data_IF_069533116103
#
_entry.id   IF_069533116103
#
_cell.length_a   1.000
_cell.length_b   1.000
_cell.length_c   1.000
_cell.angle_alpha   90.00
_cell.angle_beta   90.00
_cell.angle_gamma   90.00
#
_symmetry.space_group_name_H-M   'P 1'
#
loop_
_entity.id
_entity.type
_entity.pdbx_description
1 polymer ?
#
# COMPACT_ATOMS: atom_id res chain seq x y z
N UNK A 1 15.33 -7.36 26.42
CA UNK A 1 15.90 -7.18 25.05
C UNK A 1 15.28 -6.91 24.21
N UNK A 2 16.07 -5.31 23.21
CA UNK A 2 15.84 -5.01 21.56
C UNK A 2 16.61 -5.54 20.98
N UNK A 3 15.17 -6.13 20.47
CA UNK A 3 15.55 -6.18 18.95
C UNK A 3 15.75 -4.75 17.90
N UNK A 4 17.15 -5.02 17.12
CA UNK A 4 17.89 -4.25 16.18
C UNK A 4 17.30 -4.12 14.93
N UNK A 5 16.53 -3.87 14.19
CA UNK A 5 16.44 -4.16 12.81
C UNK A 5 18.01 -3.92 11.70
N UNK A 6 17.75 -4.78 11.12
CA UNK A 6 18.86 -4.85 9.85
C UNK A 6 18.54 -3.20 9.26
N UNK A 7 19.60 -2.21 9.46
CA UNK A 7 19.50 -1.14 9.03
C UNK A 7 19.81 -0.77 7.72
N UNK A 8 20.22 -1.94 6.74
CA UNK A 8 19.95 -1.57 5.50
C UNK A 8 18.65 -2.21 4.90
N UNK A 9 18.12 -3.08 5.17
CA UNK A 9 17.06 -3.57 5.27
C UNK A 9 15.89 -2.50 5.20
N UNK A 10 15.99 -1.58 6.61
CA UNK A 10 14.77 -0.71 6.97
C UNK A 10 15.27 0.17 5.64
N UNK A 11 16.37 1.21 5.37
CA UNK A 11 16.78 1.92 4.42
C UNK A 11 15.86 1.62 3.19
N UNK A 12 16.26 0.24 2.74
CA UNK A 12 16.00 -0.15 1.23
C UNK A 12 14.65 -0.30 1.17
N UNK A 13 13.77 -0.65 2.63
CA UNK A 13 12.25 -0.64 2.33
C UNK A 13 11.63 0.73 2.66
N UNK A 14 12.19 2.01 3.00
CA UNK A 14 11.77 3.02 2.86
C UNK A 14 11.66 3.40 1.47
N UNK A 15 12.41 3.52 1.17
CA UNK A 15 13.52 3.89 -0.50
C UNK A 15 11.84 2.95 -1.39
N UNK A 16 11.42 1.88 -0.94
CA UNK A 16 10.50 1.32 -1.92
C UNK A 16 9.17 1.77 -1.70
N UNK A 17 8.86 2.32 -0.51
CA UNK A 17 7.64 3.02 0.10
C UNK A 17 7.60 4.32 -0.87
N UNK A 18 8.64 5.23 -0.65
CA UNK A 18 8.73 6.42 -1.50
C UNK A 18 8.33 6.09 -2.99
N UNK A 19 9.42 5.20 -3.99
CA UNK A 19 9.43 5.09 -4.95
C UNK A 19 7.64 4.75 -5.80
N UNK A 20 7.15 3.49 -4.41
CA UNK A 20 5.54 3.87 -4.82
C UNK A 20 5.03 5.16 -4.64
N UNK A 21 5.09 5.38 -3.90
CA UNK A 21 4.28 6.72 -3.53
C UNK A 21 4.22 7.66 -4.62
N UNK A 22 5.80 8.09 -5.23
CA UNK A 22 6.09 8.92 -6.59
C UNK A 22 5.52 7.94 -7.79
N UNK A 23 5.38 6.65 -7.42
CA UNK A 23 4.39 6.29 -8.76
C UNK A 23 2.96 6.01 -8.89
N UNK A 24 2.91 6.46 -8.08
CA UNK A 24 1.16 6.56 -7.48
C UNK A 24 0.81 8.31 -7.95
N UNK A 25 1.50 9.09 -7.73
CA UNK A 25 1.17 10.41 -8.11
C UNK A 25 2.04 10.44 -9.63
N UNK A 26 2.45 9.68 -10.51
CA UNK A 26 2.99 10.07 -11.79
C UNK A 26 2.00 8.91 -12.11
N UNK A 27 1.22 8.15 -11.96
CA UNK A 27 0.55 7.19 -12.59
C UNK A 27 1.13 6.23 -13.41
N UNK A 28 2.21 5.69 -12.77
CA UNK A 28 3.17 4.96 -13.36
C UNK A 28 2.74 3.04 -12.70
N UNK A 29 2.17 2.76 -13.49
CA UNK A 29 1.52 1.31 -13.07
C UNK A 29 2.37 0.74 -13.34
N UNK A 30 3.56 0.43 -13.67
CA UNK A 30 5.01 -0.30 -14.24
C UNK A 30 5.44 -0.69 -13.02
N UNK A 31 6.21 0.76 -12.32
CA UNK A 31 6.98 0.81 -11.14
C UNK A 31 6.10 0.72 -9.97
N UNK A 32 4.99 1.27 -9.49
CA UNK A 32 4.26 0.39 -8.71
C UNK A 32 3.54 -1.00 -8.46
N UNK A 33 4.03 -1.85 -9.95
CA UNK A 33 3.66 -3.03 -9.53
C UNK A 33 4.66 -3.83 -9.50
N UNK A 34 5.81 -3.17 -10.11
CA UNK A 34 7.16 -3.83 -9.57
C UNK A 34 7.62 -4.00 -8.21
N UNK A 35 7.10 -3.55 -7.47
CA UNK A 35 7.17 -3.77 -6.06
C UNK A 35 6.81 -4.52 -5.22
N UNK A 36 5.93 -5.73 -5.98
CA UNK A 36 5.44 -6.67 -5.56
C UNK A 36 6.02 -7.51 -6.25
N UNK A 37 5.74 -8.83 -5.40
CA UNK A 37 6.16 -10.26 -5.85
C UNK A 37 5.45 -10.58 -6.66
N UNK A 38 5.43 -11.07 -7.88
CA UNK A 38 4.82 -12.10 -8.59
C UNK A 38 3.54 -12.26 -8.22
N UNK A 39 3.71 -13.30 -6.81
CA UNK A 39 2.52 -14.31 -6.40
C UNK A 39 1.89 -13.03 -5.22
N UNK A 40 1.87 -11.79 -5.25
CA UNK A 40 2.11 -11.83 -3.90
C UNK A 40 0.19 -11.16 -3.40
N UNK A 41 0.09 -11.58 -2.41
CA UNK A 41 -1.35 -11.84 -2.05
C UNK A 41 -2.17 -10.56 -1.47
N UNK A 42 -3.07 -9.89 -1.84
CA UNK A 42 -3.87 -8.73 -1.25
C UNK A 42 -5.14 -9.03 -0.71
N UNK A 43 -5.04 -8.56 0.31
CA UNK A 43 -6.54 -8.23 1.16
C UNK A 43 -6.85 -6.88 0.90
N UNK A 44 -6.94 -5.96 0.44
CA UNK A 44 -7.79 -4.63 -0.15
C UNK A 44 -9.30 -4.51 0.42
N UNK A 45 -9.18 -3.00 0.91
CA UNK A 45 -9.95 -2.18 1.77
C UNK A 45 -11.19 -2.23 1.04
N UNK A 46 -11.30 -2.60 -0.64
CA UNK A 46 -12.49 -2.83 -1.05
C UNK A 46 -12.86 -4.29 -2.01
N UNK A 47 -13.86 -4.72 -1.73
CA UNK A 47 -14.59 -5.92 -2.52
C UNK A 47 -13.46 -6.30 -3.60
N UNK A 48 -12.84 -7.32 -3.83
CA UNK A 48 -13.49 -8.70 -3.25
C UNK A 48 -12.43 -9.12 -1.83
N UNK A 49 -12.63 -10.11 -1.08
CA UNK A 49 -12.02 -10.39 0.01
C UNK A 49 -10.87 -10.05 -0.48
N UNK A 50 -9.87 -11.08 -1.33
CA UNK A 50 -8.86 -11.45 -1.72
C UNK A 50 -8.69 -11.04 -3.48
N UNK A 51 -7.46 -10.89 -3.76
CA UNK A 51 -6.86 -11.09 -5.05
C UNK A 51 -5.43 -11.34 -4.96
N UNK A 52 -4.70 -11.68 -6.10
CA UNK A 52 -3.43 -12.42 -6.36
C UNK A 52 -2.89 -12.05 -7.24
N UNK A 53 -1.18 -11.58 -7.35
CA UNK A 53 -0.53 -12.37 -8.53
C UNK A 53 -0.83 -11.17 -10.08
N UNK A 54 -0.97 -11.47 -11.09
CA UNK A 54 -1.72 -10.85 -12.14
C UNK A 54 -3.02 -10.37 -11.53
N UNK A 55 -3.69 -10.53 -10.90
CA UNK A 55 -4.82 -9.75 -10.57
C UNK A 55 -4.51 -8.65 -10.14
N UNK A 56 -3.87 -8.70 -9.00
CA UNK A 56 -3.31 -7.92 -8.59
C UNK A 56 -2.94 -6.48 -9.29
N UNK A 57 -1.95 -6.60 -10.45
CA UNK A 57 -1.25 -6.00 -11.27
C UNK A 57 -2.54 -5.09 -11.81
N UNK A 58 -3.34 -5.82 -12.73
CA UNK A 58 -4.47 -5.69 -13.04
C UNK A 58 -5.54 -4.41 -12.66
N UNK A 59 -5.97 -4.74 -11.73
CA UNK A 59 -6.48 -3.91 -10.34
C UNK A 59 -5.95 -2.66 -10.14
N UNK A 60 -4.26 -2.86 -10.02
CA UNK A 60 -3.53 -1.66 -9.76
C UNK A 60 -3.76 -0.34 -10.94
N UNK A 61 -3.66 -1.05 -12.59
CA UNK A 61 -3.98 -0.48 -14.04
C UNK A 61 -5.18 0.20 -13.50
N UNK A 62 -6.28 -0.17 -13.39
CA UNK A 62 -7.80 0.09 -13.41
C UNK A 62 -7.51 0.89 -12.02
N UNK A 63 -6.90 0.99 -11.40
CA UNK A 63 -7.26 1.87 -10.11
C UNK A 63 -6.88 3.42 -10.90
N UNK A 64 -5.41 3.23 -11.04
CA UNK A 64 -5.04 4.23 -11.31
C UNK A 64 -5.73 5.07 -12.82
N UNK A 65 -6.33 4.46 -13.93
CA UNK A 65 -6.99 4.23 -14.90
C UNK A 65 -8.60 5.20 -14.33
N UNK A 66 -9.05 5.25 -13.18
CA UNK A 66 -9.76 5.82 -12.67
C UNK A 66 -10.10 6.80 -12.36
N UNK A 67 -8.60 7.31 -12.40
CA UNK A 67 -8.13 9.10 -11.69
C UNK A 67 -8.01 9.68 -12.90
N UNK A 68 -8.45 11.20 -12.70
CA UNK A 68 -7.82 11.85 -13.40
C UNK A 68 -6.48 12.64 -13.52
N UNK A 69 -6.65 12.94 -12.09
CA UNK A 69 -5.24 13.36 -11.34
C UNK A 69 -3.91 11.87 -10.83
N UNK A 70 -2.97 12.09 -10.52
CA UNK A 70 -2.43 11.30 -9.68
C UNK A 70 -3.14 11.39 -8.57
N UNK A 71 -2.41 10.03 -7.91
CA UNK A 71 -3.37 9.33 -6.40
C UNK A 71 -1.79 9.82 -5.76
N UNK A 72 -2.76 10.85 -4.21
CA UNK A 72 -1.95 10.99 -3.18
C UNK A 72 -2.04 9.67 -2.30
N UNK A 73 -1.01 9.77 -2.21
CA UNK A 73 -0.12 8.33 -1.25
C UNK A 73 0.58 9.50 0.34
N UNK A 74 -0.31 9.70 1.10
CA UNK A 74 0.57 10.32 2.49
C UNK A 74 0.30 9.41 3.36
N UNK A 75 2.12 8.90 3.74
CA UNK A 75 2.18 7.96 4.77
C UNK A 75 2.35 8.13 6.03
N UNK A 76 2.00 8.07 6.81
CA UNK A 76 1.86 8.88 8.61
C UNK A 76 2.14 7.14 9.60
N UNK A 77 3.08 7.57 10.02
CA UNK A 77 3.37 6.25 11.60
C UNK A 77 4.29 4.77 11.03
N UNK A 78 4.90 5.32 9.66
CA UNK A 78 5.56 4.02 8.93
C UNK A 78 6.45 3.33 9.99
N UNK A 79 6.49 1.77 10.23
CA UNK A 79 7.23 1.44 11.33
C UNK A 79 7.29 0.01 11.09
N UNK A 80 8.46 -0.44 10.55
CA UNK A 80 9.45 -1.38 9.38
C UNK A 80 10.05 -2.30 10.76
N UNK A 81 9.85 -3.35 10.38
CA UNK A 81 10.25 -4.11 11.58
C UNK A 81 10.91 -5.31 10.51
N UNK A 82 12.69 -5.66 10.33
CA UNK A 82 13.06 -6.54 9.20
C UNK A 82 14.56 -7.16 9.82
N UNK A 83 14.54 -8.44 9.59
CA UNK A 83 15.91 -9.13 9.20
C UNK A 83 15.96 -8.55 7.75
N UNK A 84 17.49 -9.56 7.70
CA UNK A 84 17.84 -9.21 6.75
C UNK A 84 17.28 -9.56 5.14
N UNK A 85 16.48 -10.56 4.96
CA UNK A 85 15.48 -11.19 4.20
C UNK A 85 13.85 -11.22 4.26
N UNK A 86 13.83 -11.01 5.56
CA UNK A 86 12.27 -10.96 5.97
C UNK A 86 11.59 -9.84 6.91
N UNK A 87 10.60 -9.33 6.16
CA UNK A 87 10.14 -7.91 6.57
C UNK A 87 8.53 -7.80 7.32
N UNK A 88 8.10 -6.88 7.94
CA UNK A 88 6.60 -6.48 8.25
C UNK A 88 6.93 -5.33 8.22
N UNK A 89 5.68 -4.50 7.77
CA UNK A 89 5.75 -2.86 7.53
C UNK A 89 4.09 -2.67 8.21
N UNK A 90 3.91 -1.79 9.06
CA UNK A 90 2.29 -1.13 9.13
C UNK A 90 2.18 0.45 9.63
N UNK A 91 1.39 1.12 8.70
CA UNK A 91 1.34 2.57 8.30
C UNK A 91 -0.44 3.26 8.52
N UNK A 92 -0.42 4.35 8.83
CA UNK A 92 -1.44 4.67 7.88
C UNK A 92 -1.47 5.52 6.93
N UNK A 93 -2.00 5.42 5.66
CA UNK A 93 -1.87 6.10 4.39
C UNK A 93 -3.26 7.02 4.53
N UNK A 94 -2.92 7.79 3.53
CA UNK A 94 -4.05 9.22 2.72
C UNK A 94 -4.15 8.74 1.79
N UNK A 95 -5.41 8.36 1.22
CA UNK A 95 -5.41 8.06 -0.47
C UNK A 95 -6.15 9.36 -0.75
N UNK A 96 -5.74 9.97 -1.91
CA UNK A 96 -6.44 11.23 -2.28
C UNK A 96 -6.06 11.23 -4.01
N UNK A 97 -7.20 12.31 -4.40
CA UNK A 97 -7.11 12.56 -5.78
C UNK A 97 -8.44 12.71 -6.24
N UNK A 98 -8.81 13.25 -7.77
CA UNK A 98 -9.95 13.21 -8.46
C UNK A 98 -10.14 12.68 -9.67
N UNK A 99 -10.83 11.60 -9.27
CA UNK A 99 -11.64 10.90 -10.36
C UNK A 99 -12.03 11.20 -11.75
N UNK A 100 -12.00 10.20 -12.88
CA UNK A 100 -12.70 10.80 -14.34
C UNK A 100 -13.78 11.68 -14.36
N UNK A 101 -15.00 10.97 -13.37
CA UNK A 101 -16.06 11.94 -13.21
C UNK A 101 -16.09 13.03 -12.39
N UNK A 102 -14.64 13.63 -11.65
CA UNK A 102 -15.23 14.63 -10.99
C UNK A 102 -15.21 14.43 -9.32
N UNK A 103 -15.37 12.88 -8.83
CA UNK A 103 -15.48 12.64 -7.64
C UNK A 103 -13.94 13.18 -7.29
N UNK A 104 -14.50 13.68 -5.93
CA UNK A 104 -12.99 13.55 -5.10
C UNK A 104 -13.09 12.95 -3.68
N UNK A 105 -11.44 12.49 -3.72
CA UNK A 105 -11.31 11.32 -3.12
C UNK A 105 -10.34 11.71 -2.19
N UNK A 106 -10.64 11.45 -0.66
CA UNK A 106 -9.90 11.69 0.64
C UNK A 106 -10.39 10.87 1.66
N UNK A 107 -9.07 9.59 1.63
CA UNK A 107 -9.67 8.86 3.29
C UNK A 107 -8.36 8.24 3.88
N UNK A 108 -8.62 7.68 4.45
CA UNK A 108 -7.44 7.12 5.35
C UNK A 108 -7.56 5.72 5.51
N UNK A 109 -6.54 4.90 5.12
CA UNK A 109 -6.70 3.51 5.49
C UNK A 109 -5.57 2.97 6.17
N UNK A 110 -5.73 1.71 7.10
CA UNK A 110 -4.81 1.44 7.59
C UNK A 110 -3.62 0.12 6.86
N UNK A 111 -2.98 -0.15 6.40
CA UNK A 111 -2.21 -0.99 6.04
C UNK A 111 -0.95 -1.68 6.96
N UNK A 112 -1.21 -2.91 6.33
CA UNK A 112 -0.12 -3.78 6.25
C UNK A 112 0.85 -4.48 5.78
N UNK A 113 2.07 -4.58 5.72
CA UNK A 113 2.88 -4.99 4.43
C UNK A 113 4.11 -6.08 4.66
N UNK A 114 3.83 -7.30 4.30
CA UNK A 114 5.14 -8.02 4.57
C UNK A 114 5.82 -8.34 3.07
N UNK A 115 7.53 -8.11 3.24
CA UNK A 115 7.80 -8.09 2.21
C UNK A 115 9.45 -9.11 2.50
N UNK A 116 9.58 -9.47 1.68
CA UNK A 116 11.21 -10.84 1.42
C UNK A 116 11.91 -9.83 0.63
N UNK A 117 13.05 -10.11 0.53
CA UNK A 117 14.14 -9.66 -0.26
C UNK A 117 14.76 -10.87 -1.16
N UNK A 118 14.55 -10.82 -2.35
CA UNK A 118 14.67 -11.54 -3.58
C UNK A 118 15.80 -11.08 -4.17
N UNK A 119 16.39 -12.05 -5.22
CA UNK A 119 17.65 -11.39 -6.02
C UNK A 119 17.74 -10.04 -6.53
N UNK A 120 16.59 -9.98 -6.13
CA UNK A 120 16.05 -8.25 -7.39
C UNK A 120 16.05 -7.21 -6.30
N UNK A 121 15.76 -7.48 -4.87
CA UNK A 121 15.35 -6.65 -3.95
C UNK A 121 14.00 -7.00 -3.73
N UNK A 122 13.97 -6.18 -2.34
CA UNK A 122 12.46 -6.03 -1.57
C UNK A 122 11.29 -5.82 -2.14
N UNK A 123 10.58 -6.79 -1.97
CA UNK A 123 9.43 -7.12 -2.53
C UNK A 123 8.14 -7.00 -1.40
N UNK A 124 6.80 -6.70 -1.81
CA UNK A 124 5.86 -6.90 -1.30
C UNK A 124 5.13 -8.07 -1.55
N UNK A 125 5.07 -9.19 -0.70
CA UNK A 125 4.55 -10.33 -0.90
C UNK A 125 3.18 -10.66 -0.40
N UNK A 126 2.90 -9.54 0.36
CA UNK A 126 1.74 -9.74 0.83
C UNK A 126 1.25 -8.71 1.76
N UNK A 127 0.21 -7.74 1.10
CA UNK A 127 -0.34 -6.68 1.66
C UNK A 127 -1.89 -6.46 1.94
N UNK A 128 -2.40 -6.09 3.61
CA UNK A 128 -3.55 -5.88 3.74
C UNK A 128 -4.15 -4.66 4.45
N UNK A 129 -5.11 -3.91 3.96
CA UNK A 129 -5.66 -2.83 4.05
C UNK A 129 -6.34 -2.73 4.18
N UNK A 130 -7.19 -1.90 5.34
CA UNK A 130 -8.64 -1.83 5.84
C UNK A 130 -9.28 -0.35 6.25
N UNK A 131 -10.18 -0.05 6.74
CA UNK A 131 -10.67 1.24 7.45
C UNK A 131 -11.58 0.44 8.09
N UNK A 132 -11.90 1.34 9.35
CA UNK A 132 -12.68 0.90 10.54
C UNK A 132 -14.04 0.91 9.78
N UNK A 133 -15.15 0.66 10.48
CA UNK A 133 -16.85 0.26 10.58
C UNK A 133 -17.25 0.83 12.16
N UNK A 134 -18.20 2.04 11.83
CA UNK A 134 -19.07 2.22 13.33
C UNK A 134 -19.50 0.66 13.43
N UNK A 135 -19.33 0.70 14.57
CA UNK A 135 -20.06 -0.91 15.21
C UNK A 135 -21.67 -0.85 14.95
N UNK A 136 -22.01 0.00 15.34
CA UNK A 136 -23.60 0.14 15.30
C UNK A 136 -24.25 0.42 14.16
N UNK A 137 -23.86 0.85 13.47
CA UNK A 137 -24.21 1.43 11.75
C UNK A 137 -23.94 0.76 10.76
N UNK A 138 -23.05 0.09 10.64
CA UNK A 138 -21.78 -0.80 9.54
C UNK A 138 -21.22 0.20 9.08
N UNK A 139 -21.38 0.80 8.95
CA UNK A 139 -20.48 2.34 8.09
C UNK A 139 -19.13 2.43 7.84
N UNK A 140 -18.62 2.55 6.78
CA UNK A 140 -17.10 2.86 6.61
C UNK A 140 -16.60 3.81 7.37
N UNK A 141 -15.87 4.31 8.07
CA UNK A 141 -15.69 5.42 8.68
C UNK A 141 -13.83 5.91 8.07
N UNK A 142 -14.01 6.95 7.41
CA UNK A 142 -12.99 6.95 5.78
C UNK A 142 -12.31 8.34 6.34
N UNK A 143 -12.83 9.12 7.48
CA UNK A 143 -12.05 10.51 8.08
C UNK A 143 -12.01 10.56 9.35
N UNK A 144 -11.41 11.36 9.78
CA UNK A 144 -11.67 11.81 11.19
C UNK A 144 -10.30 11.88 11.89
N UNK A 145 -10.30 12.03 13.51
CA UNK A 145 -9.07 12.16 13.79
C UNK A 145 -8.25 11.23 14.19
N UNK A 146 -7.14 11.42 13.47
CA UNK A 146 -5.93 10.38 13.78
C UNK A 146 -5.29 10.42 15.34
#
# INVERSE_FOLDING_TARGET
MHRTNDPNAEAEIRELFETRTQALAGKDATTLAAANDADVVVFDAVAPFAHRGAESTARKREWLAAYRTGIGHEIRDLTITANADLAFCHFLVRISGTMLDGTEVGMWVRATSCLRKLDDGWKIVHEHASVPFEGETGKAVLTGDL
#
